data_IF_137637636215
#
_entry.id   IF_137637636215
#
_cell.length_a   1.000
_cell.length_b   1.000
_cell.length_c   1.000
_cell.angle_alpha   90.00
_cell.angle_beta   90.00
_cell.angle_gamma   90.00
#
_symmetry.space_group_name_H-M   'P 1'
#
loop_
_entity.id
_entity.type
_entity.pdbx_description
1 polymer ?
#
# COMPACT_ATOMS: atom_id res chain seq x y z
N UNK A 1 53.25 57.58 -51.27
CA UNK A 1 51.81 57.18 -51.07
C UNK A 1 51.92 56.60 -49.61
N UNK A 2 51.43 56.86 -48.66
CA UNK A 2 51.05 56.63 -47.29
C UNK A 2 49.81 56.24 -46.77
N UNK A 3 49.41 54.98 -46.77
CA UNK A 3 47.85 54.61 -46.53
C UNK A 3 47.41 54.89 -45.14
N UNK A 4 47.17 56.53 -44.75
CA UNK A 4 46.22 56.30 -43.02
C UNK A 4 45.33 55.12 -42.72
N UNK A 5 45.58 54.14 -42.17
CA UNK A 5 44.56 53.28 -41.30
C UNK A 5 43.51 53.75 -40.56
N UNK A 6 42.57 53.76 -41.17
CA UNK A 6 41.56 54.26 -39.98
C UNK A 6 41.85 53.66 -38.00
N UNK A 7 41.73 54.56 -37.18
CA UNK A 7 42.02 54.06 -36.16
C UNK A 7 40.07 53.44 -35.69
N UNK A 8 39.98 52.14 -35.54
CA UNK A 8 39.01 52.10 -34.89
C UNK A 8 38.90 52.34 -33.79
N UNK A 9 38.03 53.53 -33.54
CA UNK A 9 37.31 53.65 -31.57
C UNK A 9 36.84 52.87 -31.76
N UNK A 10 37.45 51.85 -30.64
CA UNK A 10 36.58 50.90 -29.78
C UNK A 10 35.94 52.10 -28.77
N UNK A 11 35.03 52.38 -28.51
CA UNK A 11 34.10 52.61 -27.37
C UNK A 11 34.40 52.10 -26.37
N UNK A 12 34.98 52.57 -25.06
CA UNK A 12 34.42 51.57 -23.98
C UNK A 12 33.17 52.01 -23.29
N UNK A 13 32.78 50.30 -22.79
CA UNK A 13 31.91 50.51 -21.56
C UNK A 13 31.64 50.98 -20.51
N UNK A 14 30.50 51.63 -20.99
CA UNK A 14 30.11 52.65 -19.27
C UNK A 14 29.97 51.84 -18.34
N UNK A 15 29.83 51.98 -16.92
CA UNK A 15 29.71 51.89 -15.71
C UNK A 15 27.99 50.86 -15.70
N UNK A 16 27.84 51.93 -16.28
CA UNK A 16 25.96 51.16 -16.30
C UNK A 16 25.27 50.47 -17.41
N UNK A 17 26.50 50.28 -18.40
CA UNK A 17 25.88 49.69 -19.36
C UNK A 17 26.53 47.80 -18.97
N UNK A 18 27.63 48.06 -17.96
CA UNK A 18 27.85 46.74 -17.41
C UNK A 18 27.23 46.50 -16.44
N UNK A 19 26.73 47.13 -15.51
CA UNK A 19 25.61 46.70 -14.96
C UNK A 19 24.38 46.34 -15.11
N UNK A 20 23.62 47.05 -16.40
CA UNK A 20 22.54 46.54 -16.78
C UNK A 20 22.39 45.57 -17.61
N UNK A 21 23.81 45.46 -18.12
CA UNK A 21 24.29 44.16 -19.22
C UNK A 21 24.09 42.81 -17.82
N UNK A 22 25.00 42.71 -17.07
CA UNK A 22 25.27 42.10 -15.55
C UNK A 22 23.47 41.55 -14.83
N UNK A 23 22.98 42.82 -14.69
CA UNK A 23 21.42 42.13 -14.59
C UNK A 23 20.63 41.40 -14.97
N UNK A 24 21.21 42.04 -16.34
CA UNK A 24 19.75 41.09 -17.42
C UNK A 24 20.18 39.82 -17.43
N UNK A 25 21.48 39.70 -17.01
CA UNK A 25 21.70 38.21 -17.45
C UNK A 25 21.46 37.30 -16.45
N UNK A 26 21.71 37.81 -15.00
CA UNK A 26 20.84 37.10 -13.74
C UNK A 26 19.54 37.14 -14.08
N UNK A 27 18.58 38.16 -14.70
CA UNK A 27 17.58 37.88 -14.82
C UNK A 27 17.39 36.76 -15.49
N UNK A 28 17.96 36.41 -16.57
CA UNK A 28 18.00 35.63 -17.64
C UNK A 28 18.00 34.20 -17.25
N UNK A 29 19.18 34.37 -15.93
CA UNK A 29 19.57 32.61 -15.55
C UNK A 29 18.67 32.33 -14.42
N UNK A 30 18.10 33.01 -13.97
CA UNK A 30 17.09 32.84 -13.25
C UNK A 30 15.41 32.45 -13.57
N UNK A 31 14.91 32.94 -14.93
CA UNK A 31 14.10 32.39 -15.79
C UNK A 31 14.27 31.13 -16.13
N UNK A 32 15.88 30.91 -16.73
CA UNK A 32 15.92 29.02 -17.17
C UNK A 32 15.96 28.66 -15.68
N UNK A 33 16.06 28.89 -14.41
CA UNK A 33 16.31 27.76 -13.44
C UNK A 33 15.23 27.46 -13.24
N UNK A 34 14.08 28.42 -13.32
CA UNK A 34 12.43 28.18 -12.95
C UNK A 34 11.88 27.18 -14.27
N UNK A 35 12.56 27.45 -15.05
CA UNK A 35 12.04 26.41 -15.98
C UNK A 35 12.46 24.85 -16.25
N UNK A 36 13.37 25.08 -15.66
CA UNK A 36 14.35 23.32 -15.13
C UNK A 36 13.58 22.96 -14.20
N UNK A 37 13.34 23.58 -12.95
CA UNK A 37 12.77 23.35 -12.04
C UNK A 37 11.23 22.82 -12.39
N UNK A 38 10.37 23.52 -13.50
CA UNK A 38 9.07 23.16 -13.39
C UNK A 38 9.34 21.75 -14.60
N UNK A 39 9.95 21.57 -15.34
CA UNK A 39 10.30 20.63 -16.11
C UNK A 39 10.26 19.76 -15.40
N UNK A 40 11.59 19.78 -13.88
CA UNK A 40 12.04 18.73 -13.44
C UNK A 40 10.75 17.79 -12.56
N UNK A 41 9.93 18.69 -11.77
CA UNK A 41 8.97 18.51 -10.77
C UNK A 41 7.82 18.00 -11.95
N UNK A 42 7.56 18.00 -13.12
CA UNK A 42 6.87 17.46 -14.05
C UNK A 42 7.02 16.11 -14.53
N UNK A 43 8.34 16.01 -14.34
CA UNK A 43 9.44 15.09 -15.08
C UNK A 43 8.99 13.40 -13.41
N UNK A 44 9.51 14.70 -12.13
CA UNK A 44 8.91 13.62 -11.24
C UNK A 44 7.86 12.33 -11.05
N UNK A 45 6.73 14.11 -11.32
CA UNK A 45 5.15 13.63 -11.13
C UNK A 45 4.60 12.73 -12.20
N UNK A 46 5.54 12.90 -13.17
CA UNK A 46 4.80 11.27 -14.31
C UNK A 46 5.65 10.13 -14.02
N UNK A 47 7.13 10.13 -13.23
CA UNK A 47 7.83 8.83 -12.94
C UNK A 47 6.91 8.38 -12.12
N UNK A 48 6.07 8.96 -10.35
CA UNK A 48 5.57 8.83 -9.57
C UNK A 48 4.64 8.16 -9.98
N UNK A 49 3.38 8.62 -10.99
CA UNK A 49 2.48 7.97 -11.25
C UNK A 49 2.64 7.09 -12.08
N UNK A 50 3.68 6.89 -12.67
CA UNK A 50 3.88 5.22 -13.51
C UNK A 50 4.17 4.21 -12.66
N UNK A 51 4.77 4.38 -11.75
CA UNK A 51 5.46 3.71 -10.62
C UNK A 51 4.17 3.21 -9.74
N UNK A 52 3.50 3.95 -8.97
CA UNK A 52 2.27 4.00 -8.92
C UNK A 52 1.06 2.82 -9.49
N UNK A 53 1.03 3.14 -11.14
CA UNK A 53 -0.13 2.48 -11.73
C UNK A 53 0.53 0.78 -11.43
N UNK A 54 2.29 1.01 -12.10
CA UNK A 54 2.51 -0.68 -12.10
C UNK A 54 2.53 -1.03 -10.79
N UNK A 55 2.43 -0.66 -9.33
CA UNK A 55 2.33 -1.03 -8.12
C UNK A 55 0.91 -1.73 -8.03
N UNK A 56 -0.02 -0.78 -8.17
CA UNK A 56 -1.55 -1.18 -8.22
C UNK A 56 -1.86 -2.35 -9.45
N UNK A 57 -1.30 -2.55 -10.72
CA UNK A 57 -1.00 -3.69 -11.41
C UNK A 57 -0.74 -4.74 -10.51
N UNK A 58 0.68 -4.75 -10.04
CA UNK A 58 1.05 -5.92 -9.28
C UNK A 58 0.20 -6.32 -8.38
N UNK A 59 -0.26 -4.99 -7.34
CA UNK A 59 -1.30 -5.90 -6.51
C UNK A 59 -2.32 -6.76 -6.61
N UNK A 60 -2.77 -6.25 -7.84
CA UNK A 60 -4.35 -6.35 -8.53
C UNK A 60 -3.90 -7.60 -9.08
N UNK A 61 -2.87 -7.93 -9.51
CA UNK A 61 -2.21 -9.24 -10.21
C UNK A 61 -2.32 -10.59 -8.82
N UNK A 62 -1.37 -9.76 -7.82
CA UNK A 62 -1.53 -10.60 -6.93
C UNK A 62 -2.66 -11.27 -6.23
N UNK A 63 -3.67 -10.53 -5.83
CA UNK A 63 -4.95 -10.39 -4.96
C UNK A 63 -5.52 -11.40 -6.08
N UNK A 64 -6.05 -11.42 -7.01
CA UNK A 64 -6.43 -12.08 -8.42
C UNK A 64 -5.94 -13.66 -8.16
N UNK A 65 -4.63 -13.44 -7.98
CA UNK A 65 -4.25 -15.17 -8.21
C UNK A 65 -4.45 -15.95 -6.73
N UNK A 66 -3.97 -14.81 -5.45
CA UNK A 66 -4.70 -15.63 -4.73
C UNK A 66 -6.28 -15.74 -4.19
N UNK A 67 -7.13 -14.88 -4.81
CA UNK A 67 -8.53 -15.26 -5.32
C UNK A 67 -9.31 -16.43 -5.78
N UNK A 68 -7.86 -16.84 -6.70
CA UNK A 68 -8.19 -17.72 -7.98
C UNK A 68 -8.33 -19.41 -7.05
N UNK A 69 -7.29 -19.37 -6.05
CA UNK A 69 -6.28 -20.30 -5.29
C UNK A 69 -7.17 -20.59 -4.00
N UNK A 70 -8.64 -19.84 -3.99
CA UNK A 70 -9.39 -19.77 -2.88
C UNK A 70 -10.20 -21.46 -2.33
N UNK A 71 -9.57 -22.06 -1.15
CA UNK A 71 -10.27 -23.36 -0.96
C UNK A 71 -11.54 -23.97 -0.40
N UNK A 72 -12.51 -22.32 -0.35
CA UNK A 72 -13.49 -22.58 0.15
C UNK A 72 -14.52 -21.58 -1.08
N UNK A 73 -15.72 -22.30 -1.24
CA UNK A 73 -16.45 -21.73 -2.04
C UNK A 73 -17.19 -20.53 -1.83
N UNK A 74 -16.88 -19.18 -2.33
CA UNK A 74 -17.34 -18.21 -1.90
C UNK A 74 -18.87 -17.89 -1.83
N UNK A 75 -19.94 -18.91 -0.84
CA UNK A 75 -20.90 -18.81 -1.07
C UNK A 75 -21.10 -18.68 0.31
N UNK A 76 -22.60 -18.13 0.62
CA UNK A 76 -22.66 -18.27 1.91
C UNK A 76 -23.17 -19.67 2.72
N UNK A 77 -22.67 -20.55 3.73
CA UNK A 77 -23.18 -21.67 4.42
C UNK A 77 -22.71 -22.59 3.45
N UNK A 78 -21.11 -22.65 3.35
CA UNK A 78 -20.55 -24.11 3.04
C UNK A 78 -20.51 -24.96 3.93
N UNK A 79 -20.68 -26.08 3.59
CA UNK A 79 -20.83 -27.52 4.60
C UNK A 79 -19.55 -27.81 5.21
N UNK A 80 -20.04 -28.10 6.34
CA UNK A 80 -19.29 -27.71 7.79
C UNK A 80 -18.17 -29.17 7.42
N UNK A 81 -18.64 -30.22 7.04
CA UNK A 81 -18.54 -31.40 7.17
C UNK A 81 -17.26 -31.60 6.04
N UNK A 82 -17.33 -30.88 5.70
CA UNK A 82 -16.47 -30.83 4.14
C UNK A 82 -14.74 -30.49 4.64
N UNK A 83 -14.40 -30.25 5.43
CA UNK A 83 -12.95 -29.81 5.84
C UNK A 83 -12.29 -28.82 4.87
N UNK A 84 -13.47 -27.76 4.17
CA UNK A 84 -12.93 -26.80 3.55
C UNK A 84 -12.29 -26.13 3.95
N UNK A 85 -11.57 -24.86 3.60
CA UNK A 85 -11.05 -23.49 4.41
C UNK A 85 -11.89 -22.38 4.57
N UNK A 86 -11.66 -21.40 4.58
CA UNK A 86 -12.75 -19.84 5.05
C UNK A 86 -12.18 -19.45 4.03
N UNK A 87 -13.10 -18.08 3.96
CA UNK A 87 -13.01 -16.90 3.77
C UNK A 87 -13.80 -15.87 4.76
N UNK A 88 -12.82 -14.38 5.10
CA UNK A 88 -13.72 -13.76 6.24
C UNK A 88 -13.81 -12.33 5.83
N UNK A 89 -14.64 -11.45 6.00
CA UNK A 89 -14.00 -10.39 5.60
C UNK A 89 -14.39 -9.93 6.96
N UNK A 90 -13.45 -9.24 8.09
CA UNK A 90 -13.26 -9.30 9.28
C UNK A 90 -13.64 -7.48 9.05
N UNK A 91 -14.90 -6.92 10.11
CA UNK A 91 -14.94 -5.78 9.93
C UNK A 91 -14.31 -5.72 11.81
N UNK A 92 -13.67 -4.53 11.64
CA UNK A 92 -13.09 -4.66 13.14
C UNK A 92 -14.08 -3.29 13.91
N UNK A 93 -14.18 -2.55 14.96
CA UNK A 93 -15.33 -1.86 15.79
C UNK A 93 -13.92 -0.16 16.12
N UNK A 94 -12.96 -0.82 16.34
CA UNK A 94 -12.07 0.11 16.41
C UNK A 94 -10.80 -0.19 16.80
N UNK A 95 -9.55 0.06 15.69
CA UNK A 95 -8.42 -0.03 16.32
C UNK A 95 -7.06 0.40 17.11
N UNK A 96 -8.38 1.19 17.80
CA UNK A 96 -7.52 1.56 19.04
C UNK A 96 -8.37 1.53 20.70
N UNK A 97 -9.55 0.63 20.33
CA UNK A 97 -10.25 -0.22 21.89
C UNK A 97 -9.32 -1.20 21.79
N UNK A 98 -8.66 -1.44 22.99
CA UNK A 98 -8.36 -3.12 23.19
C UNK A 98 -8.99 -3.37 24.01
N UNK A 99 -9.99 -3.73 23.87
CA UNK A 99 -11.42 -4.44 24.47
C UNK A 99 -11.94 -5.28 23.71
N UNK A 100 -12.14 -6.43 23.75
CA UNK A 100 -12.35 -7.37 22.86
C UNK A 100 -14.05 -7.18 22.92
N UNK A 101 -14.60 -6.58 22.02
CA UNK A 101 -16.01 -6.16 21.49
C UNK A 101 -16.21 -5.22 22.83
N UNK A 102 -16.45 -3.87 22.29
CA UNK A 102 -17.43 -3.05 22.58
C UNK A 102 -18.56 -2.67 21.96
N UNK A 103 -19.67 -2.93 22.29
CA UNK A 103 -20.87 -2.90 21.27
C UNK A 103 -21.11 -1.16 21.18
N UNK A 104 -20.16 -0.68 20.61
CA UNK A 104 -20.35 0.91 21.13
C UNK A 104 -20.07 1.63 20.16
N UNK A 105 -20.68 2.43 19.15
CA UNK A 105 -20.86 3.05 18.17
C UNK A 105 -19.63 2.76 16.84
N UNK A 106 -19.40 2.03 16.42
CA UNK A 106 -19.14 2.36 14.83
C UNK A 106 -18.90 3.68 14.33
N UNK A 107 -17.58 4.30 14.35
CA UNK A 107 -17.71 5.65 13.94
C UNK A 107 -17.86 6.17 12.62
N UNK A 108 -17.50 5.21 11.87
CA UNK A 108 -17.25 5.08 10.76
C UNK A 108 -18.19 5.57 9.57
N UNK A 109 -18.66 6.06 10.01
CA UNK A 109 -19.71 6.95 8.96
C UNK A 109 -19.59 7.17 7.82
N UNK A 110 -19.69 6.14 6.66
CA UNK A 110 -19.20 6.27 5.09
C UNK A 110 -20.64 7.23 4.79
N UNK A 111 -21.66 7.09 5.32
CA UNK A 111 -22.82 7.87 4.78
C UNK A 111 -23.71 8.49 5.78
N UNK A 112 -24.28 9.24 5.90
CA UNK A 112 -24.68 10.29 6.78
C UNK A 112 -26.47 10.80 6.23
N UNK A 113 -27.48 10.35 6.52
CA UNK A 113 -28.56 10.70 5.73
C UNK A 113 -29.39 11.82 7.19
N UNK A 114 -29.24 12.82 6.81
CA UNK A 114 -29.66 14.09 7.44
C UNK A 114 -31.01 14.72 6.95
N UNK A 115 -31.97 14.56 8.10
CA UNK A 115 -33.61 14.66 7.83
C UNK A 115 -33.85 16.04 7.53
N UNK A 116 -34.70 16.38 6.92
CA UNK A 116 -35.34 18.08 6.65
C UNK A 116 -35.24 19.01 8.02
N UNK A 117 -35.36 18.29 9.54
CA UNK A 117 -34.93 19.08 10.42
C UNK A 117 -33.51 19.25 11.19
N UNK A 118 -32.34 18.65 10.23
CA UNK A 118 -31.21 18.66 10.76
C UNK A 118 -31.03 17.65 11.75
N UNK A 119 -31.21 16.40 12.11
CA UNK A 119 -30.85 15.26 13.15
C UNK A 119 -30.51 14.26 11.90
N UNK A 120 -29.84 13.71 12.34
CA UNK A 120 -28.79 12.37 12.21
C UNK A 120 -29.69 11.40 12.37
N UNK A 121 -30.14 10.74 11.55
CA UNK A 121 -31.31 9.76 11.17
C UNK A 121 -30.34 8.42 12.28
N UNK A 122 -31.20 7.55 13.34
CA UNK A 122 -29.67 6.90 13.90
C UNK A 122 -29.19 6.00 13.57
N UNK A 123 -29.71 4.99 12.77
CA UNK A 123 -29.57 3.70 12.37
C UNK A 123 -29.65 3.81 10.52
N UNK A 124 -29.13 4.76 9.59
CA UNK A 124 -28.99 4.64 8.15
C UNK A 124 -27.20 4.84 7.83
N UNK A 125 -26.78 4.55 8.66
CA UNK A 125 -25.43 4.11 8.44
C UNK A 125 -24.40 2.93 7.76
N UNK A 126 -24.01 3.19 6.33
CA UNK A 126 -23.55 2.14 5.70
C UNK A 126 -21.99 2.31 6.18
N UNK A 127 -21.89 1.01 6.88
CA UNK A 127 -20.85 0.57 7.68
C UNK A 127 -19.82 -0.45 6.82
N UNK A 128 -20.50 -0.93 5.68
CA UNK A 128 -19.71 -1.55 4.25
C UNK A 128 -19.52 -1.67 3.18
N UNK A 129 -20.03 0.14 2.87
CA UNK A 129 -19.25 0.77 1.95
C UNK A 129 -18.41 1.90 2.40
N UNK A 130 -16.92 1.49 2.23
CA UNK A 130 -15.92 2.55 2.57
C UNK A 130 -15.21 2.77 3.91
N UNK A 131 -15.49 2.26 4.45
CA UNK A 131 -14.76 2.05 5.80
C UNK A 131 -13.45 1.77 5.38
N UNK A 132 -12.32 1.52 5.84
CA UNK A 132 -10.63 1.58 5.25
C UNK A 132 -9.82 0.40 6.52
N UNK A 133 -10.72 -0.01 7.30
CA UNK A 133 -9.98 -1.04 8.98
C UNK A 133 -10.56 -2.10 8.49
N UNK A 134 -11.10 -2.28 7.38
CA UNK A 134 -11.81 -3.87 6.82
C UNK A 134 -10.49 -4.46 6.37
N UNK A 135 -10.28 -5.89 7.03
CA UNK A 135 -9.44 -7.07 6.14
C UNK A 135 -10.14 -8.07 6.18
N UNK A 136 -9.51 -8.88 4.70
CA UNK A 136 -10.05 -9.74 4.60
C UNK A 136 -9.10 -11.37 4.46
N UNK A 137 -9.65 -12.03 4.95
CA UNK A 137 -8.96 -13.23 5.34
C UNK A 137 -9.25 -14.45 4.61
N UNK A 138 -8.51 -15.26 4.16
CA UNK A 138 -8.75 -17.05 3.31
C UNK A 138 -8.00 -17.57 3.37
N UNK A 139 -8.28 -18.86 3.03
CA UNK A 139 -7.27 -19.89 2.70
C UNK A 139 -7.26 -19.97 1.64
N UNK A 140 -6.05 -20.05 1.05
CA UNK A 140 -5.27 -20.34 -0.41
C UNK A 140 -4.01 -21.42 -0.89
N UNK A 141 -4.99 -21.63 -1.94
CA UNK A 141 -3.83 -22.59 -2.42
C UNK A 141 -3.12 -21.94 -3.57
N UNK A 142 -1.85 -22.29 -3.71
CA UNK A 142 -1.00 -21.80 -5.09
C UNK A 142 -1.37 -23.06 -6.07
N UNK A 143 -1.73 -22.29 -7.19
CA UNK A 143 -1.83 -22.59 -8.51
C UNK A 143 -0.67 -22.70 -9.42
N UNK A 144 0.41 -22.32 -8.80
CA UNK A 144 1.66 -21.89 -9.67
C UNK A 144 3.26 -22.29 -8.99
N UNK A 145 3.44 -21.40 -8.01
CA UNK A 145 4.87 -21.31 -7.39
C UNK A 145 4.28 -21.39 -5.87
N UNK A 146 5.02 -22.26 -5.06
CA UNK A 146 4.58 -22.21 -3.92
C UNK A 146 4.75 -21.09 -3.47
N UNK A 147 4.33 -20.71 -1.82
CA UNK A 147 4.76 -19.42 -1.16
C UNK A 147 5.22 -19.96 -0.41
N UNK A 148 6.98 -19.17 -0.24
CA UNK A 148 7.90 -19.36 0.17
C UNK A 148 8.39 -18.04 1.21
N UNK A 149 9.00 -18.70 2.19
CA UNK A 149 8.93 -17.61 3.50
C UNK A 149 10.04 -18.73 4.31
N UNK A 150 10.10 -17.85 5.52
CA UNK A 150 11.30 -18.18 6.65
C UNK A 150 10.35 -18.87 8.18
N UNK A 151 11.24 -20.11 8.62
CA UNK A 151 10.12 -20.66 9.70
C UNK A 151 11.44 -20.19 10.68
N UNK A 152 10.89 -20.15 12.20
CA UNK A 152 12.23 -20.18 13.31
C UNK A 152 12.46 -21.76 13.52
N UNK A 153 14.14 -22.20 13.58
CA UNK A 153 14.27 -23.62 12.81
C UNK A 153 14.23 -24.45 14.27
N UNK A 154 13.64 -23.90 15.95
CA UNK A 154 12.81 -24.83 16.57
C UNK A 154 11.72 -25.38 15.77
N UNK A 155 10.72 -25.07 14.83
CA UNK A 155 9.80 -25.55 14.59
C UNK A 155 9.89 -26.75 13.64
N UNK A 156 11.11 -26.70 12.96
CA UNK A 156 11.32 -27.69 12.22
C UNK A 156 12.07 -28.79 12.55
N UNK A 157 12.09 -28.56 14.12
CA UNK A 157 13.58 -29.60 14.60
C UNK A 157 15.02 -29.88 13.92
N UNK A 158 15.33 -27.98 13.83
CA UNK A 158 16.77 -28.10 13.99
C UNK A 158 17.21 -27.08 15.21
N UNK A 159 18.33 -27.68 15.32
CA UNK A 159 18.82 -27.39 16.82
C UNK A 159 19.71 -26.19 16.69
N UNK A 160 19.98 -25.38 15.58
CA UNK A 160 20.45 -24.50 15.38
C UNK A 160 19.65 -23.47 15.19
N UNK A 161 19.99 -22.21 16.57
CA UNK A 161 19.21 -20.60 16.37
C UNK A 161 18.99 -19.89 14.79
N UNK A 162 17.86 -19.80 14.85
CA UNK A 162 17.79 -19.10 13.18
C UNK A 162 16.34 -19.26 12.61
N UNK A 163 16.59 -18.96 11.31
CA UNK A 163 15.84 -19.14 10.23
C UNK A 163 15.79 -20.24 8.97
N UNK A 164 15.08 -20.92 8.66
CA UNK A 164 15.20 -21.90 7.62
C UNK A 164 14.06 -21.78 6.43
N UNK A 165 14.38 -21.75 5.66
CA UNK A 165 13.21 -21.00 4.56
C UNK A 165 12.50 -22.59 4.29
N UNK A 166 11.19 -21.77 4.22
CA UNK A 166 10.48 -23.12 4.09
C UNK A 166 9.26 -22.72 2.89
N UNK A 167 8.78 -23.54 1.82
CA UNK A 167 7.79 -23.24 0.86
C UNK A 167 5.95 -24.17 2.03
N UNK A 168 4.97 -23.58 1.24
CA UNK A 168 4.01 -24.67 1.34
C UNK A 168 2.76 -24.48 -0.10
N UNK A 169 2.25 -25.22 -0.41
CA UNK A 169 1.10 -24.92 -1.54
C UNK A 169 0.35 -24.88 -1.14
N UNK A 170 -0.27 -24.64 0.73
CA UNK A 170 -1.14 -23.75 1.01
C UNK A 170 -1.05 -22.61 2.05
N UNK A 171 -2.07 -22.04 1.81
CA UNK A 171 -1.65 -20.31 2.81
C UNK A 171 -3.00 -19.96 3.36
N UNK A 172 -2.70 -19.44 4.31
CA UNK A 172 -3.91 -18.29 4.94
C UNK A 172 -2.91 -17.12 4.54
N UNK A 173 -4.52 -16.34 3.40
CA UNK A 173 -3.60 -14.79 2.67
C UNK A 173 -4.03 -13.88 3.77
N UNK A 174 -4.22 -12.91 4.17
CA UNK A 174 -4.77 -11.48 5.12
C UNK A 174 -4.32 -10.18 4.33
N UNK A 175 -5.56 -9.85 3.96
CA UNK A 175 -5.17 -8.05 3.28
C UNK A 175 -5.76 -7.12 4.44
N UNK A 176 -5.40 -5.94 4.15
CA UNK A 176 -5.91 -5.04 5.10
C UNK A 176 -5.15 -3.71 4.82
N UNK A 177 -5.87 -2.45 4.97
CA UNK A 177 -4.98 -1.46 4.66
C UNK A 177 -4.59 -1.30 6.19
N UNK A 178 -2.99 -0.19 5.98
CA UNK A 178 -2.92 0.59 7.38
C UNK A 178 -2.43 1.97 6.59
N UNK A 179 -2.99 2.87 7.72
CA UNK A 179 -2.14 4.09 7.52
C UNK A 179 -1.29 4.56 7.66
N UNK A 180 -0.85 5.11 6.72
CA UNK A 180 0.71 5.50 6.72
C UNK A 180 0.65 6.98 7.33
N UNK A 181 0.19 8.10 6.75
CA UNK A 181 0.36 9.23 6.92
C UNK A 181 -1.31 10.30 6.03
N UNK A 182 -1.18 11.22 6.23
CA UNK A 182 -1.97 11.70 5.78
C UNK A 182 -1.41 13.30 4.60
N UNK A 183 -1.75 13.68 3.19
CA UNK A 183 -0.65 14.48 2.49
C UNK A 183 -1.91 15.64 1.98
N UNK A 184 -2.02 16.98 2.38
CA UNK A 184 -2.75 18.10 2.15
C UNK A 184 -4.54 17.50 2.45
N UNK A 185 -4.61 16.84 3.88
CA UNK A 185 -5.72 16.50 4.03
C UNK A 185 -6.68 15.32 3.85
N UNK A 186 -5.72 14.85 2.78
CA UNK A 186 -5.90 13.13 2.52
C UNK A 186 -5.29 12.23 3.19
N UNK A 187 -6.12 11.34 4.03
CA UNK A 187 -5.18 10.32 4.25
C UNK A 187 -5.05 9.00 3.26
N UNK A 188 -3.59 8.93 3.67
CA UNK A 188 -2.88 7.53 2.60
C UNK A 188 -2.92 6.30 3.15
N UNK A 189 -2.96 5.52 2.75
CA UNK A 189 -3.44 4.13 3.24
C UNK A 189 -2.36 3.11 2.61
N UNK A 190 -1.36 2.41 2.69
CA UNK A 190 -0.73 1.21 2.23
C UNK A 190 -1.36 0.11 2.65
N UNK A 191 -1.83 -0.89 1.02
CA UNK A 191 -2.09 -2.36 0.95
C UNK A 191 -0.99 -3.12 1.53
N UNK A 192 -1.62 -3.82 2.84
CA UNK A 192 -0.88 -4.50 3.37
C UNK A 192 -1.14 -6.08 2.91
N UNK A 193 -0.01 -6.88 2.75
CA UNK A 193 -0.60 -8.77 2.72
C UNK A 193 0.18 -9.58 3.50
N UNK A 194 -0.34 -10.55 3.88
CA UNK A 194 0.80 -11.72 4.80
C UNK A 194 0.03 -12.67 4.41
N UNK A 195 1.06 -13.71 4.30
CA UNK A 195 1.00 -15.00 3.61
C UNK A 195 1.27 -16.10 4.98
N UNK A 196 0.36 -16.65 5.79
CA UNK A 196 0.88 -17.63 6.95
C UNK A 196 0.59 -19.09 6.63
N UNK A 197 1.90 -20.03 6.43
CA UNK A 197 1.66 -21.30 5.55
C UNK A 197 1.17 -22.53 6.33
N UNK A 198 -0.11 -23.12 5.70
CA UNK A 198 -0.49 -24.21 6.72
C UNK A 198 0.32 -25.04 6.25
N UNK A 199 1.12 -25.67 7.30
CA UNK A 199 1.99 -26.59 6.93
C UNK A 199 1.86 -28.18 8.31
N UNK A 200 0.93 -28.71 7.98
CA UNK A 200 0.62 -30.02 9.25
C UNK A 200 1.08 -31.04 9.53
N UNK A 201 2.64 -30.66 8.59
CA UNK A 201 3.23 -31.88 9.27
C UNK A 201 4.80 -31.27 9.46
N UNK A 202 4.29 -29.84 10.17
CA UNK A 202 5.64 -29.68 10.79
C UNK A 202 5.37 -29.60 12.27
N UNK A 203 4.12 -30.10 12.37
CA UNK A 203 3.55 -30.11 13.91
C UNK A 203 4.48 -31.51 14.97
N UNK A 204 5.55 -31.19 14.66
CA UNK A 204 6.76 -33.02 14.90
C UNK A 204 6.87 -32.67 16.43
N UNK A 205 6.32 -31.50 17.41
CA UNK A 205 6.66 -31.51 18.82
C UNK A 205 5.25 -31.32 19.66
N UNK A 206 4.42 -31.85 19.12
CA UNK A 206 3.11 -30.91 19.51
C UNK A 206 2.86 -29.85 20.11
N UNK A 207 3.88 -28.50 19.45
CA UNK A 207 3.85 -27.13 19.97
C UNK A 207 2.71 -26.61 19.50
N UNK A 208 1.82 -26.70 18.83
CA UNK A 208 0.36 -26.67 18.64
C UNK A 208 -0.11 -28.22 19.63
N UNK A 209 -1.36 -27.59 20.18
CA UNK A 209 -2.58 -28.68 21.05
C UNK A 209 -2.73 -29.67 20.13
N UNK A 210 -2.45 -30.83 20.07
CA UNK A 210 -3.10 -32.27 18.96
C UNK A 210 -4.64 -32.05 19.24
N UNK A 211 -5.22 -31.19 18.45
CA UNK A 211 -6.76 -31.21 18.19
C UNK A 211 -6.66 -32.57 17.94
N UNK A 212 -7.99 -33.39 18.91
CA UNK A 212 -7.87 -34.38 18.37
C UNK A 212 -9.07 -34.40 17.36
N UNK A 213 -8.89 -35.26 16.54
CA UNK A 213 -9.57 -35.59 15.68
C UNK A 213 -10.93 -35.69 15.84
N UNK A 214 -12.07 -34.99 15.96
CA UNK A 214 -13.11 -35.27 16.19
C UNK A 214 -13.72 -36.34 15.76
N UNK A 215 -14.93 -37.17 15.55
CA UNK A 215 -16.16 -36.81 17.03
C UNK A 215 -16.86 -35.71 16.60
#
# INVERSE_FOLDING_TARGET
MAHRRPRRQSRGFTLVELMSAATIGIIILLGIVEAFRSIAGAVSDGRSNVELSTSLRLASTRLRADLEGITVPARPLPDAGAAMGYIELHEDVDFNNPLPYSPGIDTDKSFQIINNAGNIAPNLNDSITGDLDDCIMFTTRSLSEPFGGRVENRIVNNTNSGYTRLESAHAEVIYWLQYENTVKGIPLYTLRRRALFIRPDLNVNGALPNIPAGQ
#
